data_IF_921842345272
#
_entry.id   IF_921842345272
#
_cell.length_a   1.000
_cell.length_b   1.000
_cell.length_c   1.000
_cell.angle_alpha   90.00
_cell.angle_beta   90.00
_cell.angle_gamma   90.00
#
_symmetry.space_group_name_H-M   'P 1'
#
loop_
_entity.id
_entity.type
_entity.pdbx_description
1 polymer ?
#
# COMPACT_ATOMS: atom_id res chain seq x y z
N UNK A 1 15.25 -7.32 16.14
CA UNK A 1 14.04 -8.00 15.43
C UNK A 1 12.67 -6.01 15.51
N UNK A 2 12.62 -5.97 16.87
CA UNK A 2 11.56 -4.69 16.74
C UNK A 2 11.70 -3.74 16.05
N UNK A 3 13.05 -3.42 15.77
CA UNK A 3 13.08 -2.11 15.06
C UNK A 3 12.80 -2.43 13.30
N UNK A 4 13.25 -3.78 13.15
CA UNK A 4 12.75 -3.92 11.50
C UNK A 4 11.55 -3.96 11.36
N UNK A 5 10.63 -4.73 12.50
CA UNK A 5 9.15 -4.60 11.89
C UNK A 5 8.34 -3.29 12.13
N UNK A 6 8.99 -2.80 12.99
CA UNK A 6 8.57 -0.87 13.74
C UNK A 6 8.81 -0.59 12.00
N UNK A 7 9.90 -0.70 11.55
CA UNK A 7 10.19 0.36 10.23
C UNK A 7 9.38 -0.14 9.05
N UNK A 8 8.95 -1.69 9.05
CA UNK A 8 8.29 -1.95 7.66
C UNK A 8 6.95 -1.63 7.94
N UNK A 9 6.41 -2.04 9.60
CA UNK A 9 4.68 -1.65 9.06
C UNK A 9 4.28 0.05 9.02
N UNK A 10 5.43 0.67 9.63
CA UNK A 10 5.20 2.35 9.62
C UNK A 10 6.07 3.19 8.16
N UNK A 11 6.72 2.24 6.96
CA UNK A 11 6.83 3.11 6.24
C UNK A 11 8.24 3.69 6.46
N UNK A 12 9.23 3.22 7.03
CA UNK A 12 10.39 3.75 7.19
C UNK A 12 10.04 5.24 8.60
N UNK A 13 8.76 4.88 9.12
CA UNK A 13 8.40 5.94 10.14
C UNK A 13 7.38 6.89 9.67
N UNK A 14 6.82 6.81 8.54
CA UNK A 14 5.55 7.79 7.63
C UNK A 14 4.63 8.10 8.15
N UNK A 15 4.32 6.17 9.30
CA UNK A 15 3.20 6.13 10.05
C UNK A 15 2.93 7.08 11.31
N UNK A 16 3.95 7.30 11.54
CA UNK A 16 4.33 8.71 12.21
C UNK A 16 3.38 9.91 12.20
N UNK A 17 3.51 10.38 10.84
CA UNK A 17 3.04 11.67 10.59
C UNK A 17 1.63 11.85 11.32
N UNK A 18 1.52 12.85 12.05
CA UNK A 18 0.12 12.98 12.74
C UNK A 18 -0.92 13.36 12.19
N UNK A 19 -0.85 13.52 10.61
CA UNK A 19 -2.08 14.33 10.06
C UNK A 19 -2.87 12.96 9.02
N UNK A 20 -3.59 12.39 8.68
CA UNK A 20 -3.44 11.35 7.85
C UNK A 20 -3.09 10.36 7.19
N UNK A 21 -2.21 9.15 8.39
CA UNK A 21 -1.05 8.48 7.94
C UNK A 21 -1.10 7.58 6.95
N UNK A 22 -2.03 7.08 6.79
CA UNK A 22 -2.52 6.04 5.32
C UNK A 22 -2.10 6.86 4.26
N UNK A 23 -2.60 8.14 4.16
CA UNK A 23 -2.18 9.38 3.08
C UNK A 23 -1.25 9.46 2.64
N UNK A 24 -0.10 9.79 3.51
CA UNK A 24 1.26 9.34 3.10
C UNK A 24 1.94 8.07 2.67
N UNK A 25 1.52 7.10 3.31
CA UNK A 25 1.39 5.45 3.16
C UNK A 25 1.17 5.33 1.36
N UNK A 26 -0.21 5.51 1.46
CA UNK A 26 -0.22 5.46 -0.38
C UNK A 26 0.53 6.55 -0.95
N UNK A 27 0.57 7.71 -0.78
CA UNK A 27 1.78 9.07 -1.42
C UNK A 27 2.82 8.25 -1.70
N UNK A 28 3.43 7.74 -0.53
CA UNK A 28 5.13 7.73 -0.59
C UNK A 28 4.86 6.10 -1.72
N UNK A 29 3.85 4.81 -1.75
CA UNK A 29 3.47 4.36 -2.23
C UNK A 29 3.71 4.47 -3.86
N UNK A 30 3.70 5.77 -4.47
CA UNK A 30 3.51 6.27 -5.88
C UNK A 30 4.72 6.31 -6.68
N UNK A 31 5.86 6.83 -6.07
CA UNK A 31 7.47 6.97 -6.36
C UNK A 31 8.13 5.66 -5.88
N UNK A 32 7.69 4.82 -5.09
CA UNK A 32 8.41 3.21 -4.60
C UNK A 32 7.68 2.96 -6.18
N UNK A 33 6.35 2.24 -6.30
CA UNK A 33 5.97 1.36 -7.90
C UNK A 33 6.78 2.16 -8.71
N UNK A 34 6.73 3.63 -8.96
CA UNK A 34 7.37 3.90 -9.97
C UNK A 34 9.38 3.40 -10.21
N UNK A 35 9.71 3.29 -9.19
CA UNK A 35 10.96 3.10 -9.28
C UNK A 35 11.18 1.65 -9.33
N UNK A 36 10.24 0.71 -8.84
CA UNK A 36 10.09 -1.12 -9.20
C UNK A 36 9.74 -1.34 -10.88
N UNK A 37 9.07 -0.90 -11.12
CA UNK A 37 8.27 -0.32 -12.07
C UNK A 37 9.05 0.33 -13.51
N UNK A 38 9.95 0.87 -13.15
CA UNK A 38 11.19 1.28 -14.16
C UNK A 38 12.57 0.54 -14.02
N UNK A 39 12.55 -0.33 -12.93
CA UNK A 39 13.79 -1.17 -12.96
C UNK A 39 13.74 -2.35 -13.24
N UNK A 40 12.71 -3.07 -13.02
CA UNK A 40 12.24 -4.73 -13.45
C UNK A 40 11.26 -4.60 -14.55
N UNK A 41 10.24 -3.87 -14.50
CA UNK A 41 9.28 -4.11 -15.45
C UNK A 41 8.16 -4.34 -14.97
N UNK A 42 6.85 -5.08 -15.57
CA UNK A 42 6.00 -5.31 -15.02
C UNK A 42 6.05 -6.80 -14.02
N UNK A 43 6.68 -7.33 -15.04
CA UNK A 43 6.86 -8.67 -13.61
C UNK A 43 7.53 -8.62 -12.55
N UNK A 44 8.81 -7.41 -12.58
CA UNK A 44 9.18 -6.80 -11.36
C UNK A 44 8.22 -6.79 -10.44
N UNK A 45 7.10 -5.75 -10.65
CA UNK A 45 6.12 -4.92 -9.89
C UNK A 45 5.49 -6.14 -9.53
N UNK A 46 4.82 -7.11 -10.13
CA UNK A 46 4.15 -8.43 -9.48
C UNK A 46 4.78 -9.31 -8.56
N UNK A 47 6.00 -9.62 -9.08
CA UNK A 47 7.01 -9.88 -7.78
C UNK A 47 6.74 -9.38 -6.30
N UNK A 48 7.51 -7.87 -6.69
CA UNK A 48 7.01 -6.90 -5.64
C UNK A 48 5.58 -7.63 -4.22
N UNK A 49 4.66 -7.48 -4.84
CA UNK A 49 3.27 -7.59 -4.28
C UNK A 49 3.38 -8.02 -3.24
N UNK A 50 3.47 -10.16 -3.39
CA UNK A 50 3.38 -10.82 -2.23
C UNK A 50 4.66 -10.71 -1.07
N UNK A 51 5.88 -9.96 -1.92
CA UNK A 51 6.78 -9.56 -1.03
C UNK A 51 6.65 -8.72 0.07
N UNK A 52 5.65 -7.66 -0.65
CA UNK A 52 5.22 -6.49 0.55
C UNK A 52 4.39 -7.07 1.52
N UNK A 53 2.78 -7.61 0.58
CA UNK A 53 2.53 -8.76 0.87
C UNK A 53 2.73 -9.60 2.61
N UNK A 54 3.53 -10.32 2.46
CA UNK A 54 4.04 -11.13 3.50
C UNK A 54 4.83 -10.59 4.39
N UNK A 55 5.86 -9.38 4.14
CA UNK A 55 6.81 -8.69 5.00
C UNK A 55 5.69 -7.95 6.00
N UNK A 56 5.06 -7.22 5.51
CA UNK A 56 3.85 -6.61 5.80
C UNK A 56 3.24 -7.21 7.09
N UNK A 57 2.51 -8.24 6.64
CA UNK A 57 1.57 -9.37 7.68
C UNK A 57 2.52 -9.79 8.93
N UNK A 58 3.73 -9.78 8.50
CA UNK A 58 4.98 -10.39 9.62
C UNK A 58 5.35 -9.06 10.40
N UNK A 59 5.57 -7.77 9.89
CA UNK A 59 5.66 -6.58 10.11
C UNK A 59 4.63 -6.31 11.47
N UNK A 60 3.52 -6.76 10.71
CA UNK A 60 2.03 -5.98 11.55
C UNK A 60 1.89 -6.75 13.07
N UNK A 61 2.18 -8.32 12.50
CA UNK A 61 1.79 -9.45 13.83
C UNK A 61 3.14 -9.01 14.44
N UNK A 62 3.94 -8.63 14.08
CA UNK A 62 5.27 -8.69 15.37
C UNK A 62 5.49 -7.06 16.10
N UNK A 63 4.71 -6.34 15.11
CA UNK A 63 4.72 -4.87 15.98
C UNK A 63 3.42 -5.06 16.41
N UNK A 64 1.61 -5.29 16.98
CA UNK A 64 0.91 -5.44 17.55
C UNK A 64 1.18 -6.15 18.54
N UNK A 65 1.72 -7.18 18.58
CA UNK A 65 1.83 -8.06 19.67
C UNK A 65 2.73 -7.36 21.55
N UNK A 66 3.08 -6.56 20.90
CA UNK A 66 4.12 -5.63 21.65
C UNK A 66 3.03 -4.72 22.18
N UNK A 67 1.66 -4.02 21.26
CA UNK A 67 0.87 -2.68 21.68
C UNK A 67 -0.27 -3.34 22.61
N UNK A 68 -0.53 -2.40 23.34
CA UNK A 68 -2.33 -2.68 23.67
C UNK A 68 -3.03 -2.62 22.61
N UNK A 69 -3.15 -1.51 22.54
CA UNK A 69 -3.29 -1.22 21.04
C UNK A 69 -3.54 -2.19 19.85
N UNK A 70 -4.79 -2.79 19.88
CA UNK A 70 -4.59 -3.67 18.36
C UNK A 70 -5.09 -3.52 16.94
N UNK A 71 -4.91 -2.10 16.95
CA UNK A 71 -4.94 -1.43 15.48
C UNK A 71 -4.44 0.51 15.58
N UNK A 72 -3.29 0.70 15.80
CA UNK A 72 -2.69 1.65 15.27
C UNK A 72 -2.41 2.14 14.77
N UNK A 73 -3.04 3.17 14.34
CA UNK A 73 -3.01 3.81 13.07
C UNK A 73 -1.54 4.18 12.47
N UNK A 74 -0.34 4.08 13.30
CA UNK A 74 0.66 4.52 12.46
C UNK A 74 1.10 3.19 11.19
N UNK A 75 0.78 1.90 11.56
CA UNK A 75 0.74 1.01 10.69
C UNK A 75 0.01 1.27 9.57
N UNK A 76 0.92 1.34 8.40
CA UNK A 76 0.33 1.78 6.99
C UNK A 76 0.92 1.08 6.09
N UNK A 77 1.39 -0.40 6.17
CA UNK A 77 1.47 -1.08 4.97
C UNK A 77 0.61 -1.90 4.55
N UNK A 78 -0.65 -1.76 4.82
CA UNK A 78 -2.03 -1.71 3.88
C UNK A 78 -2.28 -0.94 3.08
N UNK A 79 -1.98 0.26 3.65
CA UNK A 79 -2.11 1.24 2.43
C UNK A 79 -0.98 1.09 1.52
N UNK A 80 0.10 0.46 1.43
CA UNK A 80 1.04 0.50 0.80
C UNK A 80 0.48 -0.65 -0.53
N UNK A 81 0.21 -1.68 0.00
CA UNK A 81 -0.14 -3.06 -0.55
C UNK A 81 -1.65 -2.65 -1.48
N UNK A 82 -2.62 -1.70 -0.98
CA UNK A 82 -3.50 -1.60 -0.98
C UNK A 82 -3.66 -0.84 -2.71
N UNK A 83 -2.46 0.69 -2.32
CA UNK A 83 -2.33 1.74 -3.41
C UNK A 83 -1.59 0.71 -4.92
N UNK A 84 -0.40 -0.47 -4.26
CA UNK A 84 0.33 -1.23 -5.07
C UNK A 84 -0.67 -1.70 -6.05
N UNK A 85 -1.82 -2.62 -5.44
CA UNK A 85 -2.63 -3.35 -6.52
C UNK A 85 -3.68 -1.95 -7.35
N UNK A 86 -3.99 -0.92 -6.55
CA UNK A 86 -4.60 -0.06 -7.48
C UNK A 86 -3.87 0.45 -8.43
N UNK A 87 -2.72 0.35 -8.64
CA UNK A 87 -1.58 0.83 -9.86
C UNK A 87 -1.14 0.01 -10.84
N UNK A 88 -1.50 -1.35 -10.51
CA UNK A 88 -1.64 -3.03 -10.99
C UNK A 88 -2.41 -2.54 -13.20
N UNK A 89 -3.09 -1.86 -12.92
CA UNK A 89 -3.88 -1.63 -14.21
C UNK A 89 -3.64 -1.10 -15.01
N UNK A 90 -2.58 0.36 -14.57
CA UNK A 90 -2.06 1.29 -15.02
C UNK A 90 -0.56 0.89 -15.71
N UNK A 91 0.22 -0.47 -15.18
CA UNK A 91 1.32 -0.62 -15.11
C UNK A 91 1.01 -1.81 -16.29
N UNK A 92 0.36 -2.46 -16.27
CA UNK A 92 -0.43 -3.40 -17.06
C UNK A 92 -0.60 -2.63 -18.40
N UNK A 93 -1.20 -1.59 -18.53
CA UNK A 93 -1.74 -0.93 -20.03
C UNK A 93 -0.12 -0.09 -20.76
N UNK A 94 0.40 0.09 -19.77
CA UNK A 94 1.68 0.72 -20.23
C UNK A 94 2.43 0.08 -20.84
N UNK A 95 2.76 -1.19 -19.94
CA UNK A 95 3.47 -2.64 -20.75
C UNK A 95 2.59 -2.72 -21.66
N UNK A 96 1.60 -2.66 -21.83
CA UNK A 96 0.70 -3.48 -23.14
C UNK A 96 0.62 -2.29 -24.50
N UNK A 97 0.87 -1.16 -24.50
CA UNK A 97 0.65 0.06 -24.91
C UNK A 97 2.30 0.41 -25.63
N UNK A 98 3.14 -0.28 -24.77
CA UNK A 98 4.67 0.26 -25.15
C UNK A 98 4.46 1.58 -24.54
N UNK A 99 4.32 2.39 -24.23
CA UNK A 99 4.21 3.71 -23.43
C UNK A 99 4.64 3.44 -22.16
N UNK A 100 5.50 4.88 -21.65
CA UNK A 100 6.25 5.28 -20.49
C UNK A 100 4.80 4.97 -19.51
N UNK A 101 4.90 4.63 -18.32
CA UNK A 101 4.11 4.99 -17.24
C UNK A 101 3.52 5.68 -17.04
N UNK A 102 4.17 6.86 -17.09
CA UNK A 102 3.74 8.53 -16.94
C UNK A 102 2.92 9.04 -18.54
N UNK A 103 2.78 8.36 -19.07
CA UNK A 103 1.58 8.89 -20.67
C UNK A 103 0.62 8.72 -20.18
N UNK A 104 -0.12 7.32 -18.90
CA UNK A 104 -1.59 6.97 -19.27
C UNK A 104 -2.11 8.13 -17.99
N UNK A 105 -2.12 9.74 -18.77
CA UNK A 105 -2.51 10.41 -17.89
C UNK A 105 -3.76 9.93 -17.82
N UNK A 106 -4.71 11.07 -16.93
CA UNK A 106 -4.52 10.96 -15.28
C UNK A 106 -4.69 9.77 -14.72
N UNK A 107 -4.22 8.52 -14.55
CA UNK A 107 -4.29 7.26 -14.27
C UNK A 107 -3.35 7.08 -13.08
N UNK A 108 -2.33 7.78 -12.51
CA UNK A 108 -1.67 7.96 -11.39
C UNK A 108 -2.73 8.31 -10.13
N UNK A 109 -3.73 9.52 -11.01
CA UNK A 109 -4.23 10.00 -9.51
C UNK A 109 -5.39 9.91 -9.88
N UNK A 110 -6.12 9.20 -10.94
CA UNK A 110 -7.27 8.05 -10.57
C UNK A 110 -7.04 6.72 -9.31
N UNK A 111 -5.73 5.81 -9.77
CA UNK A 111 -5.08 5.64 -8.62
C UNK A 111 -5.54 5.68 -7.05
N UNK A 112 -4.70 6.85 -7.36
CA UNK A 112 -4.62 7.07 -5.54
C UNK A 112 -6.09 7.39 -5.37
N UNK A 113 -6.68 8.39 -5.89
CA UNK A 113 -7.81 9.06 -5.23
C UNK A 113 -9.02 7.58 -5.27
N UNK A 114 -8.91 7.08 -6.40
CA UNK A 114 -10.32 5.72 -5.99
C UNK A 114 -9.40 4.53 -5.09
N UNK A 115 -8.44 4.30 -5.01
CA UNK A 115 -7.74 3.87 -3.63
C UNK A 115 -8.14 4.47 -2.32
N UNK A 116 -8.00 5.84 -2.13
CA UNK A 116 -8.12 6.21 -0.99
C UNK A 116 -9.68 6.39 -1.09
N UNK A 117 -10.53 6.74 -2.42
CA UNK A 117 -12.03 6.69 -2.00
C UNK A 117 -12.62 5.63 -1.16
N UNK A 118 -12.12 4.22 -1.95
CA UNK A 118 -12.44 2.86 -1.86
C UNK A 118 -11.82 2.80 -0.17
N UNK A 119 -11.06 2.67 0.03
CA UNK A 119 -10.77 2.44 1.49
C UNK A 119 -11.07 3.16 2.21
N UNK A 120 -10.97 4.17 2.46
CA UNK A 120 -11.75 5.71 3.57
C UNK A 120 -13.33 4.93 3.59
N UNK A 121 -14.56 4.49 2.37
CA UNK A 121 -15.56 4.51 2.54
C UNK A 121 -15.98 3.36 2.77
N UNK A 122 -15.18 2.11 2.73
CA UNK A 122 -15.44 0.98 3.03
C UNK A 122 -16.81 0.20 2.98
N UNK A 123 -17.43 -0.12 1.65
CA UNK A 123 -18.52 -0.29 1.07
C UNK A 123 -19.00 -1.24 1.84
N UNK A 124 -20.40 -1.63 1.79
CA UNK A 124 -20.78 -2.56 2.93
C UNK A 124 -20.34 -3.81 3.10
N UNK A 125 -19.95 -4.81 2.30
CA UNK A 125 -19.04 -6.34 2.24
C UNK A 125 -18.01 -6.03 3.23
N UNK A 126 -17.24 -5.07 3.00
CA UNK A 126 -16.05 -4.57 3.33
C UNK A 126 -16.28 -4.71 5.21
N UNK A 127 -17.20 -3.65 5.02
CA UNK A 127 -17.67 -2.93 6.91
C UNK A 127 -17.84 -4.04 7.54
N UNK A 128 -18.69 -5.46 6.93
CA UNK A 128 -19.68 -5.90 7.44
C UNK A 128 -18.22 -7.14 7.92
N UNK A 129 -16.78 -7.81 6.92
CA UNK A 129 -15.78 -8.21 7.11
C UNK A 129 -15.09 -7.79 8.78
N UNK A 130 -15.00 -6.34 9.10
CA UNK A 130 -14.08 -5.73 9.45
C UNK A 130 -14.78 -5.58 11.02
N UNK A 131 -16.16 -5.83 10.85
CA UNK A 131 -17.14 -6.09 12.31
C UNK A 131 -17.06 -7.70 12.61
N UNK A 132 -16.66 -8.33 12.41
CA UNK A 132 -16.64 -9.86 12.81
C UNK A 132 -15.41 -10.08 13.32
N UNK A 133 -15.43 -10.64 14.80
CA UNK A 133 -14.50 -10.61 15.64
C UNK A 133 -14.44 -12.11 16.21
N UNK A 134 -14.53 -12.90 14.78
CA UNK A 134 -15.08 -13.95 15.27
C UNK A 134 -13.26 -15.02 15.02
#
# INVERSE_FOLDING_TARGET
>A
MQSISRNIATLMGLGFIGFAPGTWGSLATLPLFAVIFQAAGLAGTLIALPLILCLGWWATQSYTQLHKNHDPSEVIIDEVAGQWIALLPLAAGATHAGASLFALWPGWIAAFLLFRFFDIWKPSIISWADRRSD
#
